data_IF_308812119001
#
_entry.id   IF_308812119001
#
_cell.length_a   1.000
_cell.length_b   1.000
_cell.length_c   1.000
_cell.angle_alpha   90.00
_cell.angle_beta   90.00
_cell.angle_gamma   90.00
#
_symmetry.space_group_name_H-M   'P 1'
#
loop_
_entity.id
_entity.type
_entity.pdbx_description
1 polymer ?
#
# COMPACT_ATOMS: atom_id res chain seq x y z
N UNK A 1 -62.31 -64.21 -20.66
CA UNK A 1 -61.72 -62.86 -20.07
C UNK A 1 -59.83 -62.51 -19.54
N UNK A 2 -59.19 -62.03 -20.56
CA UNK A 2 -57.49 -61.75 -20.63
C UNK A 2 -57.58 -59.76 -20.57
N UNK A 3 -57.38 -59.76 -18.94
CA UNK A 3 -56.88 -58.61 -18.95
C UNK A 3 -55.72 -58.26 -19.47
N UNK A 4 -55.56 -57.06 -20.37
CA UNK A 4 -54.33 -56.67 -20.47
C UNK A 4 -53.64 -55.39 -19.96
N UNK A 5 -53.03 -55.75 -18.97
CA UNK A 5 -52.04 -54.66 -18.29
C UNK A 5 -51.38 -53.74 -19.01
N UNK A 6 -51.50 -52.19 -19.24
CA UNK A 6 -50.28 -50.99 -20.27
C UNK A 6 -49.85 -50.92 -19.40
N UNK A 7 -48.79 -51.19 -19.41
CA UNK A 7 -47.54 -50.24 -18.37
C UNK A 7 -47.18 -48.91 -19.03
N UNK A 8 -47.49 -48.09 -18.80
CA UNK A 8 -46.99 -46.61 -19.32
C UNK A 8 -45.81 -46.34 -18.30
N UNK A 9 -44.46 -46.22 -19.49
CA UNK A 9 -43.17 -45.72 -18.79
C UNK A 9 -43.52 -44.27 -18.77
N UNK A 10 -43.05 -43.94 -17.28
CA UNK A 10 -43.14 -42.25 -17.53
C UNK A 10 -41.33 -41.83 -17.63
N UNK A 11 -41.02 -41.39 -18.63
CA UNK A 11 -39.84 -41.08 -18.66
C UNK A 11 -39.48 -39.77 -17.83
N UNK A 12 -38.79 -39.33 -16.69
CA UNK A 12 -38.23 -38.28 -16.21
C UNK A 12 -37.44 -37.72 -16.82
N UNK A 13 -37.43 -36.67 -18.30
CA UNK A 13 -36.15 -35.80 -18.31
C UNK A 13 -35.82 -35.10 -17.21
N UNK A 14 -34.61 -35.53 -16.97
CA UNK A 14 -34.20 -34.02 -15.90
C UNK A 14 -33.16 -33.34 -16.77
N UNK A 15 -33.61 -32.00 -16.94
CA UNK A 15 -32.92 -30.86 -17.88
C UNK A 15 -31.56 -30.44 -16.72
N UNK A 16 -30.54 -30.66 -16.75
CA UNK A 16 -29.65 -29.83 -16.05
C UNK A 16 -29.53 -28.87 -16.50
N UNK A 17 -29.79 -27.91 -15.87
CA UNK A 17 -29.99 -25.97 -16.01
C UNK A 17 -28.64 -25.74 -15.60
N UNK A 18 -27.33 -25.75 -16.37
CA UNK A 18 -26.22 -25.14 -16.29
C UNK A 18 -26.25 -23.82 -15.70
N UNK A 19 -26.72 -23.30 -14.45
CA UNK A 19 -26.26 -21.91 -13.42
C UNK A 19 -24.66 -21.40 -14.72
N UNK A 20 -24.94 -21.08 -15.24
CA UNK A 20 -23.44 -20.04 -15.59
C UNK A 20 -23.76 -18.71 -14.76
N UNK A 21 -22.57 -18.94 -13.56
CA UNK A 21 -22.49 -17.83 -12.79
C UNK A 21 -22.09 -17.11 -13.67
N UNK A 22 -22.56 -15.81 -13.96
CA UNK A 22 -21.87 -14.65 -14.48
C UNK A 22 -20.69 -14.70 -13.46
N UNK A 23 -19.43 -14.83 -13.58
CA UNK A 23 -18.58 -13.81 -13.06
C UNK A 23 -18.53 -12.60 -13.62
N UNK A 24 -18.88 -11.60 -12.71
CA UNK A 24 -18.61 -10.15 -13.25
C UNK A 24 -17.09 -9.71 -14.19
N UNK A 25 -16.76 -9.16 -14.61
CA UNK A 25 -15.23 -8.55 -14.81
C UNK A 25 -14.49 -8.62 -13.62
N UNK A 26 -12.76 -9.48 -13.50
CA UNK A 26 -11.55 -9.57 -12.94
C UNK A 26 -11.55 -8.17 -12.50
N UNK A 27 -11.50 -7.86 -10.80
CA UNK A 27 -11.57 -6.63 -10.72
C UNK A 27 -9.81 -6.12 -10.55
N UNK A 28 -9.24 -4.90 -11.22
CA UNK A 28 -8.27 -4.88 -12.07
C UNK A 28 -7.50 -4.30 -10.74
N UNK A 29 -6.28 -4.95 -10.53
CA UNK A 29 -5.23 -4.09 -9.83
C UNK A 29 -4.17 -3.91 -9.73
N UNK A 30 -3.92 -2.44 -9.52
CA UNK A 30 -2.51 -1.81 -9.55
C UNK A 30 -1.59 -2.44 -8.44
N UNK A 31 -0.92 -3.35 -8.74
CA UNK A 31 0.51 -3.49 -7.63
C UNK A 31 2.05 -2.94 -7.58
N UNK A 32 1.86 -2.08 -7.20
CA UNK A 32 3.23 -1.24 -6.81
C UNK A 32 4.38 -1.47 -5.19
N UNK A 33 5.50 -0.94 -5.54
CA UNK A 33 6.01 -0.60 -4.37
C UNK A 33 7.02 0.42 -4.17
N UNK A 34 8.42 0.97 -3.04
CA UNK A 34 9.18 1.05 -3.16
C UNK A 34 10.80 0.36 -2.87
N UNK A 35 10.35 -0.82 -2.53
CA UNK A 35 11.53 -1.74 -2.84
C UNK A 35 12.33 -2.30 -4.70
N UNK A 36 11.52 -1.86 -5.06
CA UNK A 36 11.93 -2.40 -6.74
C UNK A 36 11.05 -2.59 -7.31
N UNK A 37 11.12 -3.18 -8.85
CA UNK A 37 10.30 -4.14 -9.22
C UNK A 37 10.91 -5.43 -9.25
N UNK A 38 12.13 -5.88 -9.28
CA UNK A 38 13.07 -7.35 -8.66
C UNK A 38 12.54 -7.78 -7.21
N UNK A 39 11.87 -6.84 -6.47
CA UNK A 39 11.83 -6.98 -4.81
C UNK A 39 11.09 -8.75 -4.40
N UNK A 40 11.71 -9.12 -3.57
CA UNK A 40 10.89 -10.58 -3.70
C UNK A 40 9.18 -10.31 -2.89
N UNK A 41 8.78 -8.85 -2.33
CA UNK A 41 7.94 -8.49 -1.45
C UNK A 41 6.85 -8.26 -2.68
N UNK A 42 7.39 -7.73 -3.89
CA UNK A 42 6.30 -7.42 -5.15
C UNK A 42 5.96 -8.34 -5.61
N UNK A 43 7.24 -9.40 -5.83
CA UNK A 43 6.37 -10.50 -6.53
C UNK A 43 5.36 -11.83 -5.40
N UNK A 44 5.51 -11.78 -4.20
CA UNK A 44 4.79 -12.38 -3.28
C UNK A 44 3.76 -11.93 -3.35
N UNK A 45 3.13 -10.78 -3.21
CA UNK A 45 1.91 -10.10 -3.25
C UNK A 45 1.35 -10.01 -4.65
N UNK A 46 1.88 -10.54 -5.81
CA UNK A 46 1.61 -10.05 -6.71
C UNK A 46 1.12 -11.83 -7.23
N UNK A 47 1.37 -12.54 -7.00
CA UNK A 47 1.42 -13.67 -7.09
C UNK A 47 0.28 -14.17 -6.19
N UNK A 48 -0.06 -13.99 -5.25
CA UNK A 48 -1.07 -14.18 -3.82
C UNK A 48 -2.38 -13.54 -4.67
N UNK A 49 -2.39 -12.36 -4.97
CA UNK A 49 -3.48 -11.55 -5.46
C UNK A 49 -4.05 -12.35 -7.36
N UNK A 50 -2.94 -12.83 -7.94
CA UNK A 50 -3.23 -13.23 -9.24
C UNK A 50 -3.70 -14.63 -9.13
N UNK A 51 -3.37 -15.46 -8.36
CA UNK A 51 -4.24 -16.65 -7.98
C UNK A 51 -5.86 -16.90 -7.73
N UNK A 52 -5.97 -15.80 -7.36
CA UNK A 52 -7.23 -15.65 -7.47
C UNK A 52 -8.31 -15.32 -9.08
N UNK A 53 -8.80 -16.27 -9.33
CA UNK A 53 -9.25 -15.26 -10.63
C UNK A 53 -10.28 -14.13 -10.48
N UNK A 54 -10.74 -13.63 -9.15
CA UNK A 54 -11.52 -12.40 -9.07
C UNK A 54 -10.92 -11.30 -9.90
N UNK A 55 -9.69 -11.06 -9.38
CA UNK A 55 -8.43 -10.41 -10.37
C UNK A 55 -7.74 -10.62 -11.10
N UNK A 56 -7.44 -9.28 -11.77
CA UNK A 56 -6.15 -9.05 -12.76
C UNK A 56 -5.44 -8.19 -12.80
N UNK A 57 -4.41 -8.31 -12.50
CA UNK A 57 -3.04 -7.69 -11.69
C UNK A 57 -2.28 -7.47 -12.51
N UNK A 58 -1.61 -6.15 -12.49
CA UNK A 58 -0.98 -5.00 -13.25
C UNK A 58 0.00 -4.84 -12.51
N UNK A 59 1.60 -4.77 -13.04
CA UNK A 59 2.43 -4.28 -11.75
C UNK A 59 3.38 -3.02 -12.40
N UNK A 60 3.32 -2.03 -11.59
CA UNK A 60 4.37 -1.12 -11.96
C UNK A 60 5.23 -0.14 -10.92
N UNK A 61 6.42 -0.22 -10.73
CA UNK A 61 7.18 -0.25 -9.54
C UNK A 61 8.51 0.63 -9.66
N UNK A 62 9.07 1.13 -9.51
CA UNK A 62 10.54 1.44 -9.04
C UNK A 62 11.53 0.44 -10.04
N UNK A 63 12.34 0.96 -10.64
CA UNK A 63 13.49 0.14 -11.59
C UNK A 63 14.06 0.08 -10.30
N UNK A 64 14.80 0.65 -9.18
CA UNK A 64 15.72 0.22 -8.47
C UNK A 64 14.81 0.54 -7.05
N UNK A 65 15.56 0.29 -5.45
CA UNK A 65 14.83 0.60 -4.36
C UNK A 65 15.03 2.35 -3.84
N UNK A 66 13.67 2.70 -3.52
CA UNK A 66 13.34 4.18 -3.33
C UNK A 66 12.71 4.63 -1.57
N UNK A 67 13.61 3.65 -0.77
CA UNK A 67 13.43 3.69 0.52
C UNK A 67 13.10 5.33 0.89
N UNK A 68 12.36 5.36 2.57
CA UNK A 68 12.89 6.64 2.63
C UNK A 68 12.29 8.20 1.76
N UNK A 69 11.88 7.65 0.51
CA UNK A 69 11.28 8.51 -0.64
C UNK A 69 10.27 9.40 0.34
N UNK A 70 9.42 9.15 1.04
CA UNK A 70 8.41 9.58 1.09
C UNK A 70 7.13 9.68 0.51
N UNK A 71 6.62 11.14 0.23
CA UNK A 71 5.93 11.25 -1.29
C UNK A 71 6.07 12.31 -1.88
N UNK A 72 7.51 12.20 -2.22
CA UNK A 72 8.01 12.89 -3.31
C UNK A 72 8.18 12.72 -4.92
N UNK A 73 7.43 13.86 -5.58
CA UNK A 73 6.97 13.74 -6.83
C UNK A 73 8.14 13.93 -7.73
N UNK A 74 8.67 13.67 -8.76
CA UNK A 74 9.55 14.18 -9.89
C UNK A 74 8.73 14.74 -10.87
N UNK A 75 8.62 16.32 -10.69
CA UNK A 75 7.76 17.14 -11.75
C UNK A 75 8.91 17.93 -12.80
N UNK A 76 9.45 17.44 -13.04
CA UNK A 76 10.68 18.13 -13.97
C UNK A 76 11.24 17.12 -15.16
N UNK A 77 11.68 17.52 -16.03
CA UNK A 77 12.81 15.77 -16.55
C UNK A 77 12.08 15.01 -17.16
N UNK A 78 12.84 14.00 -17.61
CA UNK A 78 11.80 13.07 -18.65
C UNK A 78 11.85 11.94 -17.79
N UNK A 79 11.08 10.94 -17.42
CA UNK A 79 10.91 9.58 -16.74
C UNK A 79 11.06 8.42 -17.25
N UNK A 80 11.86 7.79 -17.42
CA UNK A 80 12.32 6.56 -18.02
C UNK A 80 11.32 5.14 -17.36
N UNK A 81 10.53 5.20 -18.75
CA UNK A 81 9.84 3.59 -18.42
C UNK A 81 10.21 2.67 -19.06
N UNK A 82 10.42 1.20 -18.41
CA UNK A 82 10.73 -0.02 -19.36
C UNK A 82 9.53 -1.05 -19.10
N UNK A 83 8.89 -1.67 -20.27
CA UNK A 83 8.29 -2.99 -20.54
C UNK A 83 9.04 -3.94 -19.80
N UNK A 84 8.88 -4.68 -18.90
CA UNK A 84 9.26 -5.65 -18.40
C UNK A 84 8.79 -6.83 -18.66
N UNK A 85 10.01 -8.58 -18.52
CA UNK A 85 9.34 -9.30 -19.38
C UNK A 85 7.58 -10.03 -18.57
N UNK A 86 7.87 -10.07 -17.41
CA UNK A 86 6.53 -10.34 -15.93
C UNK A 86 7.01 -10.39 -14.85
N UNK A 87 6.16 -10.23 -13.88
CA UNK A 87 6.46 -10.10 -12.26
C UNK A 87 5.25 -10.98 -11.64
N UNK A 88 5.32 -12.29 -11.14
CA UNK A 88 4.44 -13.26 -10.93
C UNK A 88 3.61 -13.71 -11.87
N UNK A 89 4.14 -13.66 -13.46
CA UNK A 89 2.98 -13.91 -14.50
C UNK A 89 2.63 -13.21 -14.58
N UNK A 90 2.50 -11.72 -14.01
CA UNK A 90 1.59 -10.41 -14.43
C UNK A 90 2.23 -9.20 -15.48
N UNK A 91 1.80 -9.00 -16.39
CA UNK A 91 1.78 -7.84 -17.27
C UNK A 91 2.53 -6.65 -16.07
N UNK A 92 4.09 -6.12 -16.49
CA UNK A 92 5.24 -5.23 -15.55
C UNK A 92 6.02 -4.57 -16.14
N UNK A 93 6.52 -3.16 -15.59
CA UNK A 93 6.60 -2.18 -16.08
C UNK A 93 7.11 -1.15 -14.93
N UNK A 94 8.97 -1.28 -15.08
CA UNK A 94 9.76 -0.84 -14.40
C UNK A 94 9.48 1.04 -14.96
N UNK A 95 9.61 1.72 -13.88
CA UNK A 95 9.44 3.43 -14.06
C UNK A 95 11.00 4.09 -13.20
N UNK A 96 11.97 4.51 -13.28
CA UNK A 96 12.96 5.39 -12.61
C UNK A 96 12.28 6.08 -12.12
N UNK A 97 11.68 6.25 -11.33
CA UNK A 97 11.09 7.87 -10.11
C UNK A 97 10.70 6.94 -8.95
N UNK A 98 10.64 8.01 -8.29
CA UNK A 98 9.90 8.02 -6.46
C UNK A 98 8.78 6.85 -6.87
N UNK A 99 8.35 6.43 -5.54
CA UNK A 99 7.02 5.15 -5.51
C UNK A 99 5.64 6.32 -5.81
N UNK A 100 5.58 7.55 -5.60
CA UNK A 100 4.62 8.59 -5.43
C UNK A 100 4.37 8.96 -7.11
N UNK A 101 5.84 9.11 -7.80
CA UNK A 101 5.54 9.31 -9.23
C UNK A 101 5.32 8.04 -9.98
N UNK A 102 5.71 7.06 -9.81
CA UNK A 102 5.77 5.58 -10.39
C UNK A 102 4.01 5.36 -10.20
N UNK A 103 3.50 5.41 -9.21
CA UNK A 103 2.00 5.14 -9.12
C UNK A 103 0.75 6.60 -9.89
N UNK A 104 1.75 7.78 -10.02
CA UNK A 104 1.27 8.96 -10.80
C UNK A 104 1.31 8.41 -12.62
N UNK A 105 2.48 8.28 -12.57
CA UNK A 105 2.69 7.50 -14.11
C UNK A 105 1.68 6.16 -14.73
N UNK A 106 1.70 5.17 -13.42
CA UNK A 106 0.63 4.20 -13.87
C UNK A 106 -0.84 4.73 -13.95
N UNK A 107 -1.16 5.56 -13.62
CA UNK A 107 -2.48 6.17 -13.33
C UNK A 107 -2.66 7.07 -14.47
N UNK A 108 -1.72 7.93 -15.22
CA UNK A 108 -1.97 8.96 -15.71
C UNK A 108 -1.13 8.98 -17.58
N UNK A 109 -0.84 7.76 -17.30
CA UNK A 109 0.00 7.68 -18.51
C UNK A 109 -0.18 5.91 -18.98
N UNK A 110 -0.20 5.21 -18.04
CA UNK A 110 0.10 3.51 -18.73
C UNK A 110 -0.92 3.07 -18.76
N UNK A 111 -2.23 3.33 -17.62
CA UNK A 111 -3.00 2.64 -17.43
C UNK A 111 -4.50 3.47 -17.65
N UNK A 112 -3.95 4.59 -18.29
CA UNK A 112 -5.51 5.78 -18.78
C UNK A 112 -6.45 5.18 -19.42
N UNK A 113 -6.70 4.15 -20.05
CA UNK A 113 -7.70 3.73 -21.42
C UNK A 113 -8.53 2.29 -20.25
N UNK A 114 -7.57 2.25 -18.72
CA UNK A 114 -7.44 0.58 -18.45
C UNK A 114 -7.37 1.11 -16.51
N UNK A 115 -7.98 1.97 -16.03
CA UNK A 115 -7.73 2.79 -14.93
C UNK A 115 -8.40 1.44 -13.59
N UNK A 116 -6.98 1.11 -13.00
CA UNK A 116 -7.10 0.23 -12.00
C UNK A 116 -8.40 0.34 -11.35
N UNK A 117 -9.40 -0.64 -10.67
CA UNK A 117 -9.98 -0.69 -9.52
C UNK A 117 -9.62 -0.60 -7.80
N UNK A 118 -8.30 -1.02 -7.78
CA UNK A 118 -8.13 -1.05 -6.60
C UNK A 118 -6.30 -1.08 -6.96
N UNK A 119 -5.40 -0.28 -5.68
CA UNK A 119 -3.95 -0.41 -5.89
C UNK A 119 -3.97 -1.12 -4.27
N UNK A 120 -2.39 -1.75 -4.51
CA UNK A 120 -2.19 -2.53 -3.48
C UNK A 120 -0.21 -2.27 -3.73
N UNK A 121 -0.24 -2.02 -2.13
CA UNK A 121 1.29 -1.04 -2.20
C UNK A 121 2.26 -2.11 -1.71
N UNK A 122 3.49 -2.89 -2.55
CA UNK A 122 4.39 -3.82 -1.51
C UNK A 122 4.51 -4.49 -1.73
N UNK A 123 4.80 -6.10 -1.32
CA UNK A 123 5.11 -5.86 0.13
C UNK A 123 6.56 -5.28 0.70
N UNK A 124 6.66 -4.21 1.30
CA UNK A 124 7.66 -3.62 2.10
C UNK A 124 8.61 -4.02 2.77
N UNK A 125 10.08 -4.35 2.66
CA UNK A 125 10.65 -4.77 3.86
C UNK A 125 11.34 -4.13 5.01
N UNK A 126 10.16 -4.07 5.75
CA UNK A 126 10.64 -3.55 7.36
C UNK A 126 8.78 -3.00 7.65
N UNK A 127 8.71 -2.62 8.47
CA UNK A 127 7.61 -2.11 8.95
C UNK A 127 7.46 -0.63 8.61
N UNK A 128 6.46 -0.08 8.32
CA UNK A 128 5.86 1.30 8.07
C UNK A 128 4.29 1.98 9.19
N UNK A 129 4.75 1.67 10.25
CA UNK A 129 4.18 1.68 11.34
C UNK A 129 4.01 3.09 12.03
N UNK A 130 3.21 3.59 12.38
CA UNK A 130 3.53 4.65 13.49
C UNK A 130 3.29 5.85 12.27
N UNK A 131 5.23 6.79 13.00
CA UNK A 131 5.18 7.99 12.39
C UNK A 131 5.82 7.69 11.31
N UNK A 132 6.44 6.68 11.18
CA UNK A 132 7.44 5.59 10.14
C UNK A 132 6.22 5.78 8.72
N UNK A 133 5.01 6.19 8.73
CA UNK A 133 4.43 6.16 7.72
C UNK A 133 4.40 7.15 6.70
N UNK A 134 4.82 8.63 7.19
CA UNK A 134 5.30 9.30 6.86
C UNK A 134 6.17 10.11 5.95
N UNK A 135 7.50 8.52 5.68
CA UNK A 135 8.54 8.62 5.10
C UNK A 135 8.71 7.64 4.28
N UNK A 136 7.46 6.56 4.68
CA UNK A 136 7.25 5.73 3.89
C UNK A 136 6.88 5.97 1.95
N UNK A 137 7.88 5.33 0.79
CA UNK A 137 7.81 5.22 -0.21
C UNK A 137 6.48 4.14 -0.73
N UNK A 138 6.04 3.17 0.09
CA UNK A 138 4.91 2.08 -0.38
C UNK A 138 3.64 2.89 0.38
N UNK A 139 3.59 3.48 1.44
CA UNK A 139 2.32 4.12 1.93
C UNK A 139 1.84 5.64 1.43
N UNK A 140 3.00 6.15 0.53
CA UNK A 140 2.75 6.83 -0.75
C UNK A 140 2.14 6.61 -1.87
N UNK A 141 2.50 5.20 -2.63
CA UNK A 141 1.72 4.43 -3.72
C UNK A 141 0.15 4.68 -2.90
N UNK A 142 -0.32 4.02 -2.05
CA UNK A 142 -1.23 4.16 -1.34
C UNK A 142 -1.98 5.29 -1.65
N UNK A 143 -1.47 6.33 -0.87
CA UNK A 143 -1.92 7.80 -0.90
C UNK A 143 -2.36 8.45 -2.35
N UNK A 144 -1.66 8.02 -3.24
CA UNK A 144 -1.74 8.47 -4.57
C UNK A 144 -2.76 8.18 -5.24
N UNK A 145 -2.96 6.76 -4.56
CA UNK A 145 -4.41 5.87 -5.02
C UNK A 145 -5.62 6.47 -4.36
N UNK A 146 -5.57 6.95 -2.99
CA UNK A 146 -6.63 7.83 -2.54
C UNK A 146 -6.51 8.61 -3.13
N UNK A 147 -5.69 9.12 -3.56
CA UNK A 147 -5.72 11.13 -4.23
C UNK A 147 -6.45 10.42 -5.59
N UNK A 148 -6.35 9.88 -6.16
CA UNK A 148 -7.26 9.57 -7.48
C UNK A 148 -8.03 9.14 -7.14
N UNK A 149 -9.22 8.74 -5.87
CA UNK A 149 -10.44 8.19 -5.60
C UNK A 149 -10.46 6.52 -6.07
N UNK A 150 -9.09 6.23 -5.62
CA UNK A 150 -9.63 4.42 -6.29
C UNK A 150 -8.63 3.89 -4.64
N UNK A 151 -9.97 3.11 -4.10
CA UNK A 151 -9.45 2.17 -3.05
C UNK A 151 -8.16 1.97 -3.18
N UNK A 152 -7.06 1.92 -1.57
CA UNK A 152 -5.58 1.67 -1.68
C UNK A 152 -5.04 1.14 -0.40
N UNK A 153 -4.08 0.35 -0.35
CA UNK A 153 -3.54 -0.68 0.72
C UNK A 153 -2.08 -0.55 0.54
N UNK A 154 -1.64 0.11 1.57
CA UNK A 154 -0.37 -0.72 1.76
C UNK A 154 -0.02 -1.25 2.68
N UNK A 155 1.19 -2.40 2.36
CA UNK A 155 1.58 -3.80 2.34
C UNK A 155 2.85 -3.50 2.94
N UNK A 156 3.26 -3.39 4.42
CA UNK A 156 4.56 -3.88 5.34
C UNK A 156 4.98 -5.44 6.14
N UNK A 157 5.74 -5.82 5.97
CA UNK A 157 6.39 -6.42 6.57
C UNK A 157 7.59 -6.25 7.83
N UNK A 158 7.04 -6.41 9.31
CA UNK A 158 8.37 -6.23 10.19
C UNK A 158 9.03 -7.27 10.39
N UNK A 159 10.76 -7.02 10.37
CA UNK A 159 11.61 -7.98 9.85
C UNK A 159 12.88 -7.48 10.83
N UNK A 160 13.49 -8.97 11.04
CA UNK A 160 14.91 -8.60 11.46
C UNK A 160 15.99 -8.33 10.21
N UNK A 161 16.96 -7.21 10.44
CA UNK A 161 17.26 -6.74 9.57
C UNK A 161 18.26 -8.26 9.35
N UNK A 162 18.79 -8.73 9.99
CA UNK A 162 19.67 -9.72 9.73
C UNK A 162 19.51 -10.81 8.94
N UNK A 163 18.15 -11.28 9.02
CA UNK A 163 17.46 -12.01 8.13
C UNK A 163 17.22 -11.79 6.74
N UNK A 164 17.97 -12.74 5.82
CA UNK A 164 18.03 -12.66 4.23
C UNK A 164 16.77 -12.83 3.55
N UNK A 165 15.99 -13.79 4.10
CA UNK A 165 14.92 -14.29 3.79
C UNK A 165 13.56 -14.19 4.63
N UNK A 166 12.99 -12.75 4.79
CA UNK A 166 11.69 -12.37 5.23
C UNK A 166 10.75 -13.26 4.89
N UNK A 167 9.75 -13.99 5.57
CA UNK A 167 8.62 -14.60 4.73
C UNK A 167 7.33 -13.46 4.71
N UNK A 168 7.82 -13.18 2.86
CA UNK A 168 6.74 -12.33 2.11
C UNK A 168 5.44 -13.33 1.52
N UNK A 169 5.43 -14.96 1.37
CA UNK A 169 4.88 -14.98 0.85
C UNK A 169 3.20 -15.13 2.05
N UNK A 170 4.36 -15.83 3.23
CA UNK A 170 3.07 -15.51 4.23
C UNK A 170 2.76 -14.05 4.69
N UNK A 171 3.22 -13.35 4.58
CA UNK A 171 2.51 -11.69 4.59
C UNK A 171 1.71 -11.55 3.67
N UNK A 172 1.62 -11.99 2.13
CA UNK A 172 0.57 -11.78 0.87
C UNK A 172 -0.46 -12.49 1.86
N UNK A 173 -0.02 -13.67 2.63
CA UNK A 173 -1.50 -14.27 2.86
C UNK A 173 -2.23 -13.79 3.72
N UNK A 174 -1.52 -12.83 4.68
CA UNK A 174 -2.26 -12.28 5.72
C UNK A 174 -2.62 -10.77 5.21
N UNK A 175 -1.97 -10.25 4.04
CA UNK A 175 -2.65 -8.85 3.15
C UNK A 175 -3.49 -9.29 2.41
N UNK A 176 -4.01 -10.78 1.75
CA UNK A 176 -5.29 -11.02 1.24
C UNK A 176 -6.29 -10.34 1.49
N UNK A 177 -7.00 -11.02 3.05
CA UNK A 177 -8.34 -11.19 3.36
C UNK A 177 -8.58 -9.32 3.72
N UNK A 178 -7.34 -8.77 3.53
CA UNK A 178 -7.83 -6.62 4.03
C UNK A 178 -7.86 -6.23 2.43
N UNK A 179 -7.17 -6.88 1.56
CA UNK A 179 -7.52 -6.56 0.09
C UNK A 179 -8.76 -7.40 -0.19
N UNK A 180 -9.37 -8.16 0.32
CA UNK A 180 -10.78 -8.99 -0.32
C UNK A 180 -11.60 -7.88 0.14
N UNK A 181 -11.70 -7.66 1.69
CA UNK A 181 -12.60 -6.90 2.66
C UNK A 181 -12.51 -5.42 1.68
N UNK A 182 -11.48 -4.75 1.50
CA UNK A 182 -11.41 -3.29 0.59
C UNK A 182 -12.12 -3.74 -0.68
N UNK A 183 -12.15 -4.60 -1.72
CA UNK A 183 -12.74 -4.92 -3.06
C UNK A 183 -14.14 -5.10 -2.88
N UNK A 184 -14.71 -5.85 -1.39
CA UNK A 184 -16.20 -6.20 -1.16
C UNK A 184 -17.13 -4.46 -0.69
N UNK A 185 -15.97 -3.93 0.21
CA UNK A 185 -16.96 -2.84 0.95
C UNK A 185 -16.49 -1.51 0.31
N UNK A 186 -15.11 -1.19 -0.61
CA UNK A 186 -14.77 0.16 -0.86
C UNK A 186 -14.13 0.70 0.38
N UNK A 187 -13.66 1.25 0.39
CA UNK A 187 -13.39 2.91 0.98
C UNK A 187 -13.55 4.06 1.57
N UNK A 188 -14.14 4.95 2.28
CA UNK A 188 -14.55 6.25 2.41
C UNK A 188 -13.28 7.36 1.32
N UNK A 189 -14.02 8.01 0.77
CA UNK A 189 -13.48 8.89 -0.52
C UNK A 189 -11.82 9.70 0.39
N UNK A 190 -10.91 9.63 -0.03
CA UNK A 190 -9.37 10.43 0.34
C UNK A 190 -8.85 9.15 1.74
N UNK A 191 -9.43 8.09 1.97
CA UNK A 191 -8.82 6.89 3.29
C UNK A 191 -8.04 5.71 2.12
N UNK A 192 -7.01 5.59 2.68
CA UNK A 192 -6.29 4.84 2.40
C UNK A 192 -6.17 3.75 3.52
N UNK A 193 -5.41 2.37 3.26
CA UNK A 193 -4.94 1.63 4.56
C UNK A 193 -3.82 1.53 4.86
N UNK A 194 -3.18 1.46 5.63
CA UNK A 194 -1.43 1.15 5.96
C UNK A 194 -1.83 0.02 6.53
N UNK A 195 -1.39 -1.59 6.46
CA UNK A 195 -1.20 -2.88 6.49
C UNK A 195 0.32 -3.14 7.19
N UNK A 196 0.56 -3.25 8.47
CA UNK A 196 1.91 -3.71 8.95
C UNK A 196 1.80 -5.24 9.54
N UNK A 197 2.23 -5.85 8.83
CA UNK A 197 2.62 -7.49 9.38
C UNK A 197 3.40 -7.86 10.24
N UNK A 198 3.20 -8.64 11.30
CA UNK A 198 4.13 -8.68 12.44
C UNK A 198 5.27 -9.96 11.88
N UNK A 199 6.77 -9.61 12.58
CA UNK A 199 8.07 -10.53 12.06
C UNK A 199 7.66 -12.02 12.06
N UNK A 200 6.88 -12.32 13.24
CA UNK A 200 6.49 -13.86 13.38
C UNK A 200 4.91 -14.36 13.00
N UNK A 201 5.08 -14.66 11.35
CA UNK A 201 3.97 -14.31 10.75
C UNK A 201 2.95 -15.53 11.12
N UNK A 202 3.54 -16.63 11.63
CA UNK A 202 3.17 -17.73 12.16
C UNK A 202 2.31 -17.95 13.60
N UNK A 203 2.90 -17.27 14.71
CA UNK A 203 2.16 -16.64 15.63
C UNK A 203 1.28 -15.16 15.83
N UNK A 204 1.33 -15.10 14.43
CA UNK A 204 0.37 -13.50 14.18
C UNK A 204 -1.16 -14.23 14.90
N UNK A 205 -1.84 -12.69 16.06
CA UNK A 205 -2.92 -13.09 16.65
C UNK A 205 -4.14 -12.74 16.10
N UNK A 206 -3.98 -12.52 14.89
CA UNK A 206 -5.22 -12.11 13.83
C UNK A 206 -5.06 -10.44 13.44
N UNK A 207 -6.16 -9.88 13.03
CA UNK A 207 -6.14 -8.13 13.01
C UNK A 207 -6.77 -7.46 13.85
N UNK A 208 -5.69 -6.59 13.78
CA UNK A 208 -6.00 -5.06 14.36
C UNK A 208 -6.44 -3.97 14.33
N UNK A 209 -7.26 -3.44 13.99
CA UNK A 209 -7.77 -2.33 13.88
C UNK A 209 -7.26 -1.00 14.75
N UNK A 210 -5.79 -0.18 14.38
CA UNK A 210 -5.71 0.32 15.03
C UNK A 210 -5.10 2.20 14.81
N UNK A 211 -4.67 3.22 15.74
CA UNK A 211 -4.42 4.48 14.76
C UNK A 211 -3.58 4.63 14.67
N UNK A 212 -2.45 5.25 13.64
CA UNK A 212 -1.26 5.38 13.69
C UNK A 212 -0.91 6.04 15.16
N UNK A 213 0.56 5.20 15.28
CA UNK A 213 1.57 5.75 16.30
C UNK A 213 1.82 6.89 16.50
N UNK A 214 1.68 7.93 17.08
CA UNK A 214 2.57 9.18 17.45
C UNK A 214 3.44 9.26 18.24
N UNK A 215 4.25 8.01 18.29
CA UNK A 215 5.25 7.73 19.41
C UNK A 215 6.82 8.52 18.83
N UNK A 216 7.66 9.00 19.32
CA UNK A 216 8.43 9.92 18.78
C UNK A 216 10.01 8.81 18.98
N UNK A 217 11.02 8.39 17.73
CA UNK A 217 11.87 8.04 18.20
C UNK A 217 12.76 8.61 19.23
N UNK A 218 13.65 7.17 20.22
CA UNK A 218 14.38 7.76 21.00
C UNK A 218 15.92 8.33 20.48
N UNK A 219 15.99 8.01 19.48
CA UNK A 219 16.95 8.68 18.62
C UNK A 219 16.63 9.13 17.23
N UNK A 220 16.79 9.82 16.59
CA UNK A 220 16.16 10.19 15.57
C UNK A 220 17.68 11.84 14.88
N UNK A 221 18.52 11.65 14.24
CA UNK A 221 19.29 12.80 14.43
C UNK A 221 20.60 12.26 13.59
N UNK A 222 21.37 13.20 12.62
CA UNK A 222 22.45 12.58 12.26
C UNK A 222 23.67 13.58 12.98
N UNK A 223 24.56 12.48 13.12
CA UNK A 223 26.27 13.13 13.73
C UNK A 223 27.72 12.79 12.50
N UNK A 224 28.20 13.64 12.83
CA UNK A 224 29.03 13.50 11.97
C UNK A 224 30.14 12.29 11.99
N UNK A 225 30.72 11.81 10.85
CA UNK A 225 31.18 10.18 10.46
C UNK A 225 32.62 10.77 10.48
N UNK A 226 32.60 12.05 9.41
CA UNK A 226 34.15 12.73 9.48
C UNK A 226 34.05 14.08 9.01
N UNK A 227 35.63 14.72 8.91
CA UNK A 227 35.88 16.11 8.22
C UNK A 227 36.96 15.68 7.47
N UNK A 228 37.26 16.15 6.50
CA UNK A 228 38.25 16.89 5.73
C UNK A 228 39.05 17.72 6.09
N UNK A 229 40.20 17.60 5.16
CA UNK A 229 41.28 18.85 5.39
C UNK A 229 40.80 20.01 4.23
N UNK A 230 39.82 20.02 3.97
CA UNK A 230 39.24 21.01 2.60
C UNK A 230 38.01 21.64 3.54
N UNK A 231 37.85 21.16 4.89
CA UNK A 231 36.24 21.76 5.45
C UNK A 231 35.28 20.94 5.24
N UNK A 232 35.07 19.61 4.43
CA UNK A 232 34.00 18.81 3.81
C UNK A 232 34.07 18.66 5.37
N UNK A 233 32.29 17.98 5.38
CA UNK A 233 31.88 17.47 6.37
C UNK A 233 30.97 16.13 6.26
N UNK A 234 30.94 15.03 6.79
CA UNK A 234 30.18 14.35 6.34
C UNK A 234 29.81 13.43 7.42
N UNK A 235 28.18 13.47 7.27
CA UNK A 235 27.15 12.50 8.10
C UNK A 235 26.70 11.41 7.68
N UNK A 236 26.26 10.71 9.23
CA UNK A 236 25.36 9.57 9.18
C UNK A 236 24.11 9.84 9.89
N UNK A 237 23.21 9.46 9.60
CA UNK A 237 21.71 9.20 10.67
C UNK A 237 22.15 7.91 11.91
N UNK A 238 21.64 7.97 12.86
CA UNK A 238 21.11 7.61 14.07
C UNK A 238 19.82 7.73 14.15
N UNK A 239 19.37 6.54 14.14
CA UNK A 239 18.19 6.01 14.46
C UNK A 239 17.51 5.18 15.25
N UNK A 240 16.92 5.06 16.20
CA UNK A 240 16.16 4.19 17.04
C UNK A 240 14.92 3.95 17.32
N UNK A 241 14.24 3.08 17.68
CA UNK A 241 12.63 3.08 17.77
C UNK A 241 12.69 3.36 18.76
N UNK A 242 11.05 4.15 19.21
CA UNK A 242 10.34 4.63 20.38
C UNK A 242 10.76 3.57 21.68
N UNK A 243 10.64 4.10 22.55
CA UNK A 243 11.66 3.10 24.03
C UNK A 243 9.62 2.57 24.31
N UNK A 244 8.63 3.23 24.65
CA UNK A 244 8.00 2.64 24.71
C UNK A 244 6.90 3.21 23.54
N UNK A 245 5.35 2.00 23.46
CA UNK A 245 4.97 2.85 22.23
C UNK A 245 3.27 2.62 22.72
N UNK A 246 2.74 3.88 22.45
CA UNK A 246 1.31 4.02 23.23
C UNK A 246 -0.05 2.79 22.74
N UNK A 247 -0.75 2.20 24.25
CA UNK A 247 -1.45 1.48 23.77
C UNK A 247 -2.64 1.89 22.90
N UNK A 248 -3.04 0.84 21.73
CA UNK A 248 -4.06 1.35 21.35
C UNK A 248 -3.59 2.06 19.62
N UNK A 249 -2.37 2.14 19.44
CA UNK A 249 -1.45 2.16 18.18
C UNK A 249 -1.12 1.10 17.76
N UNK A 250 -0.81 1.68 16.36
CA UNK A 250 -0.30 0.64 15.09
C UNK A 250 0.76 -0.27 15.88
N UNK A 251 2.15 0.90 15.93
CA UNK A 251 3.09 0.26 16.67
C UNK A 251 2.84 -0.47 17.42
N UNK A 252 2.55 -0.55 18.72
CA UNK A 252 2.14 -0.92 19.75
C UNK A 252 1.34 -2.70 19.30
N UNK A 253 0.58 -2.51 18.78
CA UNK A 253 -0.54 -3.80 18.30
C UNK A 253 0.27 -4.52 17.62
N UNK A 254 1.69 -4.11 16.71
CA UNK A 254 2.44 -4.69 16.21
C UNK A 254 3.22 -5.87 16.82
N UNK A 255 3.82 -4.70 17.79
CA UNK A 255 5.11 -5.50 18.46
C UNK A 255 4.15 -6.16 19.81
N UNK A 256 3.04 -6.45 19.81
CA UNK A 256 2.17 -7.12 20.62
C UNK A 256 2.04 -8.58 19.30
N UNK A 257 2.34 -8.63 18.41
CA UNK A 257 1.95 -9.76 17.12
C UNK A 257 0.37 -9.43 16.42
N UNK A 258 0.14 -8.19 16.25
CA UNK A 258 -0.84 -8.15 15.66
C UNK A 258 -0.66 -7.81 14.17
N UNK A 259 -1.25 -8.01 13.15
CA UNK A 259 -1.73 -7.87 12.09
C UNK A 259 -2.09 -6.66 11.95
N UNK A 260 -1.74 -5.25 12.00
CA UNK A 260 -2.25 -4.00 11.85
C UNK A 260 -2.31 -3.63 11.01
N UNK A 261 -4.28 -3.02 10.53
CA UNK A 261 -4.89 -1.86 10.34
C UNK A 261 -4.74 -0.52 10.35
N UNK A 262 -4.39 0.56 9.87
CA UNK A 262 -4.27 1.79 10.33
C UNK A 262 -5.16 2.78 8.89
N UNK A 263 -6.23 3.11 9.36
CA UNK A 263 -6.87 3.89 8.36
C UNK A 263 -6.11 5.54 8.16
N UNK A 264 -5.86 5.72 7.59
CA UNK A 264 -5.23 6.93 7.41
C UNK A 264 -5.82 7.94 5.97
N UNK A 265 -5.76 9.32 6.41
CA UNK A 265 -6.43 9.66 5.50
C UNK A 265 -5.86 11.17 4.52
N UNK A 266 -5.96 11.50 3.48
CA UNK A 266 -5.69 12.42 3.21
C UNK A 266 -5.44 14.02 3.79
N UNK A 267 -6.75 14.51 4.15
CA UNK A 267 -7.28 15.32 5.29
C UNK A 267 -6.13 15.10 6.38
N UNK A 268 -5.06 16.56 6.42
CA UNK A 268 -3.81 16.80 7.53
C UNK A 268 -4.72 17.74 8.23
N UNK A 269 -5.66 18.26 8.58
CA UNK A 269 -5.94 19.45 9.49
C UNK A 269 -6.11 18.89 10.58
N UNK A 270 -5.77 19.50 11.41
CA UNK A 270 -5.24 19.94 13.01
C UNK A 270 -6.68 20.19 13.42
N UNK A 271 -8.25 20.01 13.29
CA UNK A 271 -9.14 20.58 13.50
C UNK A 271 -9.46 21.39 15.24
N UNK A 272 -8.36 20.94 15.71
CA UNK A 272 -8.74 21.91 17.31
C UNK A 272 -8.02 22.62 17.27
N UNK A 273 -6.76 22.46 15.87
CA UNK A 273 -5.85 23.82 15.90
C UNK A 273 -6.70 24.70 15.06
N UNK A 274 -7.32 24.28 13.78
CA UNK A 274 -8.06 24.67 13.17
C UNK A 274 -8.94 25.64 13.65
N UNK A 275 -9.72 25.27 14.87
CA UNK A 275 -10.96 26.32 15.50
C UNK A 275 -10.08 27.10 16.15
N UNK A 276 -8.97 27.25 16.66
CA UNK A 276 -8.64 28.39 17.35
C UNK A 276 -7.80 29.30 16.77
N UNK A 277 -7.41 29.03 15.44
CA UNK A 277 -6.30 30.16 14.31
C UNK A 277 -7.94 30.57 14.00
N UNK A 278 -8.98 30.48 13.87
CA UNK A 278 -9.70 31.35 13.38
C UNK A 278 -10.26 32.43 14.06
N UNK A 279 -10.04 32.05 15.49
CA UNK A 279 -10.20 33.58 16.63
C UNK A 279 -8.77 34.37 16.40
N UNK A 280 -8.06 34.16 15.67
CA UNK A 280 -6.53 34.98 15.67
C UNK A 280 -7.13 36.33 14.56
N UNK A 281 -6.55 37.37 15.55
CA UNK A 281 -7.18 38.65 14.80
C UNK A 281 -5.54 38.97 14.41
N UNK A 282 -5.73 38.60 12.97
CA UNK A 282 -4.38 38.76 12.25
C UNK A 282 -4.23 40.26 11.40
N UNK A 283 -3.23 41.05 11.73
CA UNK A 283 -3.24 42.42 11.38
C UNK A 283 -3.08 42.11 9.79
N UNK A 284 -3.58 42.94 8.88
CA UNK A 284 -3.30 43.34 7.01
C UNK A 284 -2.03 43.81 7.24
N UNK A 285 -1.11 43.35 6.51
CA UNK A 285 0.38 43.79 6.36
C UNK A 285 -0.05 44.78 4.93
N UNK A 286 0.48 46.20 4.89
CA UNK A 286 0.00 47.23 4.28
C UNK A 286 0.98 47.14 3.29
N UNK A 287 1.02 46.54 1.33
CA UNK A 287 1.96 46.40 0.99
C UNK A 287 1.89 47.46 0.17
N UNK A 288 2.97 48.30 -0.01
CA UNK A 288 2.76 49.34 -0.49
C UNK A 288 3.55 48.57 -2.66
N UNK A 289 2.58 49.05 -3.38
CA UNK A 289 2.18 48.91 -4.36
C UNK A 289 3.25 49.45 -5.27
N UNK A 290 4.13 49.12 -5.69
CA UNK A 290 5.23 50.27 -6.47
C UNK A 290 4.17 51.20 -7.81
N UNK A 291 4.35 52.30 -7.48
CA UNK A 291 3.59 53.16 -8.85
C UNK A 291 4.51 52.80 -10.16
N UNK A 292 3.73 52.65 -11.33
CA UNK A 292 4.01 52.49 -12.99
C UNK A 292 4.73 53.48 -12.93
#
# INVERSE_FOLDING_TARGET
>A
MRIRYILTCLTLTITLVSLSVFAGEPVHVLVANDDGIDSPGIEAIAAVIAADPAYRVTVVAPARQQSVSGHGLITRGEIKVVENAEVAGCTAWSVDATPATVARVALTALLVDDIPDLIVSGINRGENDGLGAWTSGTVAVAREGAYAGIPSVAVSLQIDWSDPQPDFEAAARWAKPVIDAVRENGLPPGVYLNVNVPIDTRAARGFRVARMGLDLSEEARYVMARADSDGTRWYTSRWKPPKETTPGGDSNALANGWVTIAPLGLDQTAEGAFQLLQQFELEIPVVEVPTP
#
